data_IF_585962740484
#
_entry.id   IF_585962740484
#
_cell.length_a   1.000
_cell.length_b   1.000
_cell.length_c   1.000
_cell.angle_alpha   90.00
_cell.angle_beta   90.00
_cell.angle_gamma   90.00
#
_symmetry.space_group_name_H-M   'P 1'
#
loop_
_entity.id
_entity.type
_entity.pdbx_description
1 polymer ?
#
# COMPACT_ATOMS: atom_id res chain seq x y z
N UNK A 1 29.66 -16.71 21.53
CA UNK A 1 28.43 -16.24 20.68
C UNK A 1 28.45 -15.02 19.48
N UNK A 2 28.26 -15.46 18.46
CA UNK A 2 28.11 -14.19 17.30
C UNK A 2 26.97 -13.48 17.68
N UNK A 3 27.76 -11.76 18.18
CA UNK A 3 26.08 -11.15 18.42
C UNK A 3 25.43 -11.16 17.22
N UNK A 4 24.48 -11.06 16.78
CA UNK A 4 23.81 -10.64 15.82
C UNK A 4 23.68 -9.11 15.36
N UNK A 5 24.47 -8.95 14.61
CA UNK A 5 23.96 -7.70 14.16
C UNK A 5 22.53 -7.68 13.44
N UNK A 6 22.39 -6.40 14.46
CA UNK A 6 21.17 -5.95 14.24
C UNK A 6 21.18 -5.13 12.78
N UNK A 7 20.57 -5.92 11.77
CA UNK A 7 20.20 -5.09 10.64
C UNK A 7 19.27 -3.94 10.86
N UNK A 8 20.01 -2.90 10.69
CA UNK A 8 18.72 -1.60 10.96
C UNK A 8 18.32 -1.74 8.91
N UNK A 9 17.32 -2.22 8.47
CA UNK A 9 16.79 -2.36 7.63
C UNK A 9 15.99 -0.68 6.81
N UNK A 10 17.08 -0.35 5.74
CA UNK A 10 16.20 1.17 5.00
C UNK A 10 15.22 0.97 3.73
N UNK A 11 13.99 1.42 4.41
CA UNK A 11 13.14 1.37 3.00
C UNK A 11 12.92 2.46 2.04
N UNK A 12 12.81 2.42 0.86
CA UNK A 12 12.28 3.70 0.00
C UNK A 12 10.29 3.19 -0.39
N UNK A 13 9.64 4.42 0.29
CA UNK A 13 8.54 4.02 0.28
C UNK A 13 7.99 4.99 -1.25
N UNK A 14 8.03 4.65 -2.67
CA UNK A 14 7.60 5.07 -3.42
C UNK A 14 6.22 5.52 -3.87
N UNK A 15 5.59 6.80 -4.18
CA UNK A 15 4.43 6.82 -4.19
C UNK A 15 3.21 6.95 -2.62
N UNK A 16 4.45 6.88 -1.98
CA UNK A 16 3.62 6.97 -0.57
C UNK A 16 2.52 7.54 -0.13
N UNK A 17 2.17 8.51 -0.40
CA UNK A 17 0.96 9.14 -0.01
C UNK A 17 0.78 9.38 1.12
N UNK A 18 -0.25 9.32 2.41
CA UNK A 18 -0.20 9.45 3.72
C UNK A 18 -0.41 8.19 4.44
N UNK A 19 0.82 7.10 3.85
CA UNK A 19 1.90 6.49 4.83
C UNK A 19 1.27 5.20 5.47
N UNK A 20 0.55 4.45 4.70
CA UNK A 20 -0.62 3.65 4.76
C UNK A 20 0.34 1.98 4.57
N UNK A 21 1.39 2.34 3.56
CA UNK A 21 2.65 1.73 3.37
C UNK A 21 3.77 1.46 4.51
N UNK A 22 4.42 2.04 4.44
CA UNK A 22 5.76 2.90 4.91
C UNK A 22 5.21 1.98 6.72
N UNK A 23 3.96 2.51 7.25
CA UNK A 23 3.71 2.37 8.63
C UNK A 23 3.52 0.67 8.71
N UNK A 24 3.21 -0.54 7.58
CA UNK A 24 2.91 -1.62 7.93
C UNK A 24 4.43 -2.15 7.64
N UNK A 25 5.35 -1.89 6.80
CA UNK A 25 6.92 -2.05 7.19
C UNK A 25 7.72 -1.59 8.46
N UNK A 26 6.76 0.10 9.22
CA UNK A 26 7.48 0.08 10.18
C UNK A 26 7.28 -1.12 11.76
N UNK A 27 5.85 -1.33 11.21
CA UNK A 27 5.11 -2.51 12.28
C UNK A 27 6.01 -3.85 12.09
N UNK A 28 6.70 -4.31 11.11
CA UNK A 28 7.21 -5.28 10.78
C UNK A 28 8.80 -5.57 11.08
N UNK A 29 9.39 -4.37 11.39
CA UNK A 29 10.39 -4.00 12.24
C UNK A 29 11.09 -3.44 11.30
N UNK A 30 10.95 -2.64 10.44
CA UNK A 30 11.63 -1.42 9.55
C UNK A 30 11.95 -0.47 9.86
N UNK A 31 13.43 0.08 10.35
CA UNK A 31 14.05 1.01 11.29
C UNK A 31 14.08 2.17 10.61
N UNK A 32 14.50 2.60 9.29
CA UNK A 32 14.38 3.67 8.69
C UNK A 32 13.62 3.58 7.26
N UNK A 33 12.69 4.69 7.46
CA UNK A 33 11.77 5.02 5.99
C UNK A 33 11.66 6.18 5.27
N UNK A 34 11.87 6.19 4.12
CA UNK A 34 11.52 7.51 3.33
C UNK A 34 10.97 7.35 2.53
N UNK A 35 9.79 8.09 2.55
CA UNK A 35 8.72 8.20 1.48
C UNK A 35 9.04 9.27 0.45
N UNK A 36 8.45 9.14 -0.57
CA UNK A 36 8.87 9.94 -1.84
C UNK A 36 7.19 10.05 -2.52
N UNK A 37 6.61 11.26 -2.56
CA UNK A 37 5.61 11.32 -3.70
C UNK A 37 5.71 12.60 -3.64
N UNK A 38 5.11 12.95 -5.49
CA UNK A 38 5.07 14.45 -6.39
C UNK A 38 4.40 14.97 -5.12
N UNK A 39 3.26 15.24 -4.93
CA UNK A 39 2.74 16.31 -3.85
C UNK A 39 3.55 15.81 -2.43
N UNK A 40 2.93 17.81 -1.46
CA UNK A 40 3.42 16.97 -0.27
C UNK A 40 2.31 16.35 0.60
N UNK A 41 2.79 15.65 1.34
CA UNK A 41 2.41 14.40 1.94
C UNK A 41 2.54 14.61 4.30
N UNK A 42 1.69 16.08 4.33
CA UNK A 42 2.17 16.98 5.83
C UNK A 42 1.48 15.88 6.83
N UNK A 43 1.04 14.52 6.38
CA UNK A 43 0.91 13.97 7.52
C UNK A 43 1.28 11.97 6.92
N UNK A 44 2.34 12.41 6.64
CA UNK A 44 3.33 10.76 6.40
C UNK A 44 3.96 10.89 7.88
N UNK A 45 4.25 9.71 8.61
CA UNK A 45 4.54 9.06 9.55
C UNK A 45 5.81 9.34 9.49
N UNK A 46 6.69 9.42 8.59
CA UNK A 46 8.41 9.38 8.96
C UNK A 46 8.81 10.09 7.85
N UNK A 47 10.21 10.18 7.33
CA UNK A 47 11.09 10.69 6.48
C UNK A 47 9.88 10.69 5.22
N UNK A 48 10.27 12.27 4.93
CA UNK A 48 9.46 12.50 3.37
C UNK A 48 9.92 13.43 2.58
N UNK A 49 10.29 12.98 1.48
CA UNK A 49 10.36 13.79 0.22
C UNK A 49 9.94 14.60 -0.65
N UNK A 50 9.54 15.18 -1.16
CA UNK A 50 8.74 16.14 -2.33
C UNK A 50 9.49 15.89 -3.77
N UNK A 51 9.08 14.84 -4.60
CA UNK A 51 9.89 14.38 -5.69
C UNK A 51 9.10 13.54 -6.81
N UNK A 52 9.36 13.66 -7.59
CA UNK A 52 8.98 12.76 -8.67
C UNK A 52 9.88 11.26 -8.10
N UNK A 53 8.90 10.33 -8.18
CA UNK A 53 9.00 8.80 -7.46
C UNK A 53 10.05 7.79 -8.32
N UNK A 54 9.95 8.34 -9.79
CA UNK A 54 11.13 7.95 -10.82
C UNK A 54 12.33 7.97 -10.85
N UNK A 55 12.07 9.61 -11.01
CA UNK A 55 13.45 10.63 -11.00
C UNK A 55 14.24 10.18 -9.90
N UNK A 56 13.77 10.11 -8.37
CA UNK A 56 14.16 9.78 -6.96
C UNK A 56 14.93 8.26 -7.23
N UNK A 57 13.98 7.27 -7.34
CA UNK A 57 14.35 5.98 -7.70
C UNK A 57 15.98 5.88 -8.14
N UNK A 58 16.01 6.35 -9.44
CA UNK A 58 17.01 6.54 -10.28
C UNK A 58 18.48 6.53 -9.61
N UNK A 59 17.96 7.60 -8.61
CA UNK A 59 19.60 8.43 -8.36
C UNK A 59 19.95 7.86 -6.85
N UNK A 60 18.83 7.62 -6.12
CA UNK A 60 18.66 7.18 -4.93
C UNK A 60 18.81 5.66 -4.68
N UNK A 61 17.63 4.63 -5.27
CA UNK A 61 17.41 3.26 -4.70
C UNK A 61 18.45 2.57 -4.37
N UNK A 62 19.51 2.55 -5.45
CA UNK A 62 20.73 1.66 -4.80
C UNK A 62 20.85 1.99 -3.14
N UNK A 63 20.25 2.76 -2.51
CA UNK A 63 20.87 3.12 -1.37
C UNK A 63 19.67 2.40 -0.18
N UNK A 64 18.75 1.64 -0.37
CA UNK A 64 17.67 1.32 0.61
C UNK A 64 18.13 -0.46 -0.09
N UNK A 65 18.03 -1.07 1.36
CA UNK A 65 17.62 -2.47 1.71
C UNK A 65 16.31 -3.44 1.03
N UNK A 66 15.59 -2.29 0.70
CA UNK A 66 14.15 -2.83 0.34
C UNK A 66 13.22 -1.33 -0.82
N UNK A 67 12.22 -2.07 -1.49
CA UNK A 67 11.90 -0.62 -2.20
C UNK A 67 10.25 -0.71 -1.71
N UNK A 68 9.50 -0.12 -1.43
CA UNK A 68 8.16 -0.70 -1.66
C UNK A 68 7.72 0.91 -2.93
N UNK A 69 6.32 0.30 -4.33
CA UNK A 69 5.76 1.47 -5.00
C UNK A 69 4.72 1.61 -5.35
N UNK A 70 3.74 2.15 -4.86
CA UNK A 70 2.40 2.31 -5.18
C UNK A 70 2.19 3.03 -6.45
N UNK A 71 2.25 3.20 -7.50
CA UNK A 71 2.05 3.73 -8.24
C UNK A 71 0.77 3.92 -8.77
N UNK A 72 0.19 5.38 -9.21
CA UNK A 72 -0.98 5.47 -9.36
C UNK A 72 -1.87 5.22 -10.09
N UNK A 73 -3.26 4.15 -9.24
CA UNK A 73 -4.26 3.52 -9.67
C UNK A 73 -5.31 4.35 -10.73
N UNK A 74 -5.51 5.34 -10.86
CA UNK A 74 -6.41 6.37 -11.26
C UNK A 74 -6.67 5.77 -12.68
N UNK A 75 -5.90 5.02 -13.26
CA UNK A 75 -5.93 4.77 -14.99
C UNK A 75 -6.80 3.90 -14.75
N UNK A 76 -6.91 2.54 -13.88
CA UNK A 76 -7.30 1.04 -13.62
C UNK A 76 -8.91 1.26 -12.50
N UNK A 77 -8.85 2.49 -11.87
CA UNK A 77 -9.63 2.33 -10.36
C UNK A 77 -11.02 2.51 -10.50
N UNK A 78 -12.83 1.45 -10.50
CA UNK A 78 -13.69 1.35 -10.88
C UNK A 78 -13.91 2.56 -10.26
N UNK A 79 -13.43 3.20 -9.04
CA UNK A 79 -13.83 4.31 -8.24
C UNK A 79 -14.00 5.64 -8.74
N UNK A 80 -13.14 5.52 -10.31
CA UNK A 80 -12.74 6.73 -10.96
C UNK A 80 -13.63 6.15 -12.65
N UNK A 81 -14.89 7.53 -12.42
CA UNK A 81 -15.79 7.15 -13.94
C UNK A 81 -14.91 6.90 -15.08
N UNK A 82 -15.29 6.00 -16.10
CA UNK A 82 -14.90 5.93 -17.37
C UNK A 82 -14.06 6.67 -18.03
N UNK A 83 -14.55 7.93 -18.24
CA UNK A 83 -14.31 9.08 -18.77
C UNK A 83 -13.37 9.58 -18.37
N UNK A 84 -12.96 9.52 -16.88
CA UNK A 84 -11.79 10.54 -16.22
C UNK A 84 -10.17 9.88 -15.98
N UNK A 85 -10.32 8.36 -16.53
CA UNK A 85 -9.40 7.31 -16.65
C UNK A 85 -8.75 7.59 -18.03
N UNK A 86 -9.13 7.86 -19.20
CA UNK A 86 -8.49 8.61 -20.49
C UNK A 86 -7.63 9.64 -20.24
N UNK A 87 -6.48 8.99 -20.93
CA UNK A 87 -5.27 9.89 -21.07
C UNK A 87 -4.70 9.99 -19.51
N UNK A 88 -5.09 9.02 -18.33
CA UNK A 88 -4.03 9.06 -17.48
C UNK A 88 -2.66 8.03 -17.43
N UNK A 89 -1.64 8.06 -17.14
CA UNK A 89 -0.70 7.13 -17.20
C UNK A 89 -0.87 5.73 -16.00
N UNK A 90 -0.03 4.69 -17.06
CA UNK A 90 -0.17 3.62 -16.12
C UNK A 90 1.01 3.63 -16.14
N UNK A 91 1.68 4.05 -15.20
CA UNK A 91 2.87 4.11 -14.44
C UNK A 91 3.62 2.96 -13.83
N UNK A 92 3.36 1.45 -13.69
CA UNK A 92 3.32 0.37 -13.74
C UNK A 92 4.97 -0.40 -14.16
N UNK A 93 4.94 -0.08 -15.47
CA UNK A 93 5.55 -0.84 -16.97
C UNK A 93 6.90 0.25 -16.26
N UNK A 94 6.96 1.30 -16.06
CA UNK A 94 7.96 2.38 -15.79
C UNK A 94 8.91 2.14 -14.50
N UNK A 95 7.91 2.09 -13.32
CA UNK A 95 8.12 1.79 -12.07
C UNK A 95 8.97 0.82 -12.07
N UNK A 96 8.23 -0.66 -12.73
CA UNK A 96 9.10 -2.03 -12.52
C UNK A 96 10.15 -1.84 -13.27
N UNK A 97 10.88 -1.39 -14.37
CA UNK A 97 11.68 -1.33 -15.28
C UNK A 97 12.67 0.45 -14.40
N UNK A 98 12.22 0.82 -13.96
CA UNK A 98 13.39 1.36 -12.56
C UNK A 98 13.79 0.36 -11.62
N UNK A 99 12.88 -0.46 -11.13
CA UNK A 99 13.24 -1.31 -10.35
C UNK A 99 14.13 -2.50 -9.98
N UNK A 100 13.45 -3.24 -11.74
CA UNK A 100 14.22 -4.24 -12.36
C UNK A 100 15.93 -4.04 -12.54
N UNK A 101 16.22 -2.62 -12.39
CA UNK A 101 17.69 -2.15 -12.83
C UNK A 101 18.86 -2.14 -11.24
N UNK A 102 17.64 -2.24 -10.27
CA UNK A 102 18.43 -2.78 -8.75
C UNK A 102 18.42 -3.72 -8.47
N UNK A 103 19.73 -4.20 -7.97
CA UNK A 103 20.32 -5.70 -7.05
C UNK A 103 19.51 -5.07 -5.56
N UNK A 104 17.90 -4.90 -5.58
CA UNK A 104 17.57 -4.48 -4.42
C UNK A 104 15.94 -5.31 -4.65
N UNK A 105 15.53 -6.10 -3.26
CA UNK A 105 13.58 -6.56 -3.10
C UNK A 105 12.66 -5.06 -3.16
N UNK A 106 12.15 -5.56 -4.37
CA UNK A 106 11.01 -4.67 -4.34
C UNK A 106 9.33 -5.14 -4.01
N UNK A 107 8.65 -4.21 -3.97
CA UNK A 107 7.45 -4.42 -4.02
C UNK A 107 6.89 -3.73 -4.66
N UNK A 108 5.53 -4.18 -5.78
CA UNK A 108 4.58 -3.25 -6.68
C UNK A 108 3.64 -2.92 -6.38
N UNK A 109 2.33 -2.54 -5.55
CA UNK A 109 1.19 -2.59 -5.03
C UNK A 109 0.33 -1.54 -6.02
N UNK A 110 -0.99 -2.73 -6.62
CA UNK A 110 -2.05 -1.61 -6.92
C UNK A 110 -3.24 -2.39 -6.89
N UNK A 111 -4.28 -1.66 -7.44
CA UNK A 111 -5.86 -2.09 -7.47
C UNK A 111 -6.32 -3.60 -8.02
N UNK A 112 -7.27 -4.47 -8.11
CA UNK A 112 -6.89 -5.78 -8.94
C UNK A 112 -7.23 -5.85 -9.85
N UNK A 113 -7.66 -4.23 -10.69
CA UNK A 113 -7.88 -3.79 -12.20
C UNK A 113 -6.36 -4.06 -12.95
N UNK A 114 -5.87 -3.43 -12.02
CA UNK A 114 -4.58 -3.60 -12.82
C UNK A 114 -3.56 -4.98 -12.92
N UNK A 115 -4.54 -5.81 -12.51
CA UNK A 115 -3.60 -7.31 -12.66
C UNK A 115 -3.15 -7.66 -14.23
N UNK A 116 -3.66 -7.00 -15.12
CA UNK A 116 -3.11 -7.38 -16.90
C UNK A 116 -1.56 -6.80 -17.00
N UNK A 117 -1.81 -5.91 -15.97
CA UNK A 117 -0.31 -4.85 -16.25
C UNK A 117 0.82 -5.52 -15.09
N UNK A 118 0.86 -6.83 -14.03
CA UNK A 118 1.53 -7.18 -13.03
C UNK A 118 1.89 -8.01 -13.64
N UNK A 119 3.46 -8.56 -12.86
CA UNK A 119 3.77 -9.84 -13.53
C UNK A 119 3.23 -10.53 -11.71
N UNK A 120 2.71 -11.98 -11.92
CA UNK A 120 2.18 -12.87 -11.28
C UNK A 120 1.86 -12.46 -9.66
N UNK A 121 0.94 -11.73 -9.60
CA UNK A 121 0.88 -10.86 -8.38
C UNK A 121 -0.26 -11.61 -7.38
N UNK A 122 -0.03 -11.54 -6.35
CA UNK A 122 -0.31 -12.32 -4.80
C UNK A 122 -1.16 -11.27 -4.69
N UNK A 123 -2.36 -11.66 -4.05
CA UNK A 123 -3.78 -11.11 -3.60
C UNK A 123 -4.21 -11.02 -2.08
N UNK A 124 -4.08 -9.85 -1.40
CA UNK A 124 -4.16 -9.42 -0.04
C UNK A 124 -5.02 -8.31 0.02
N UNK A 125 -6.35 -9.21 1.21
CA UNK A 125 -7.55 -8.53 1.88
C UNK A 125 -7.84 -8.61 2.88
N UNK A 126 -8.33 -6.96 3.70
CA UNK A 126 -7.92 -7.12 4.95
C UNK A 126 -8.87 -8.35 5.86
N UNK A 127 -9.80 -9.47 5.17
CA UNK A 127 -10.42 -9.98 5.81
C UNK A 127 -9.41 -11.08 6.22
N UNK A 128 -8.60 -11.44 5.70
CA UNK A 128 -7.49 -12.33 6.28
C UNK A 128 -6.34 -11.97 6.88
N UNK A 129 -6.68 -10.86 7.51
CA UNK A 129 -5.73 -9.78 9.13
C UNK A 129 -6.29 -9.11 9.66
N UNK A 130 -7.96 -10.23 9.63
CA UNK A 130 -8.86 -9.92 10.97
C UNK A 130 -9.17 -8.54 10.38
N UNK A 131 -8.67 -7.72 9.88
CA UNK A 131 -10.10 -5.87 9.56
C UNK A 131 -11.17 -6.35 8.89
N UNK A 132 -12.03 -5.81 9.32
CA UNK A 132 -13.37 -5.89 9.37
C UNK A 132 -13.81 -5.02 7.70
N UNK A 133 -12.73 -5.19 6.28
CA UNK A 133 -12.71 -4.58 5.29
C UNK A 133 -13.07 -5.58 4.50
N UNK A 134 -13.19 -5.89 2.93
CA UNK A 134 -12.87 -6.37 1.98
C UNK A 134 -12.23 -5.45 1.03
N UNK A 135 -11.13 -5.09 0.93
CA UNK A 135 -9.73 -4.66 0.27
C UNK A 135 -8.91 -4.93 -0.23
N UNK A 136 -9.19 -5.64 -1.27
CA UNK A 136 -8.42 -6.64 -2.17
C UNK A 136 -7.37 -5.59 -3.00
N UNK A 137 -5.86 -6.15 -2.81
CA UNK A 137 -4.78 -5.36 -3.13
C UNK A 137 -3.78 -6.38 -3.84
N UNK A 138 -3.58 -6.25 -5.13
CA UNK A 138 -2.31 -7.04 -5.73
C UNK A 138 -0.70 -6.29 -5.43
N UNK A 139 -0.17 -7.37 -5.11
CA UNK A 139 1.33 -6.97 -4.84
C UNK A 139 2.28 -7.87 -5.57
N UNK A 140 2.89 -7.15 -6.56
CA UNK A 140 4.41 -7.85 -7.68
C UNK A 140 5.27 -7.87 -7.06
N UNK A 141 6.32 -8.39 -6.87
CA UNK A 141 7.87 -8.65 -6.33
C UNK A 141 8.71 -9.39 -7.06
N UNK A 142 10.16 -8.94 -7.05
CA UNK A 142 11.27 -10.12 -7.47
C UNK A 142 11.50 -10.47 -6.51
N UNK A 143 11.04 -10.91 -5.16
CA UNK A 143 11.19 -11.84 -4.17
C UNK A 143 9.76 -12.49 -3.57
N UNK A 144 9.93 -13.65 -3.43
CA UNK A 144 8.72 -14.33 -2.69
C UNK A 144 7.69 -13.80 -1.79
N UNK A 145 6.69 -13.83 -2.07
CA UNK A 145 5.53 -13.33 -1.07
C UNK A 145 4.19 -14.18 -1.28
N UNK A 146 4.50 -14.86 -0.29
CA UNK A 146 3.10 -16.04 0.40
C UNK A 146 1.58 -15.13 0.00
N UNK A 147 0.72 -15.77 -0.78
CA UNK A 147 -0.89 -15.38 -0.65
C UNK A 147 -1.65 -15.56 0.22
N UNK A 148 -2.27 -15.11 1.09
CA UNK A 148 -3.53 -15.38 2.09
C UNK A 148 -4.67 -15.65 1.71
N UNK A 149 -5.29 -16.56 1.57
CA UNK A 149 -6.67 -16.74 1.76
C UNK A 149 -7.34 -15.70 2.05
N UNK A 150 -8.16 -15.32 1.69
CA UNK A 150 -9.83 -14.30 1.88
C UNK A 150 -10.74 -15.36 3.00
N UNK A 151 -11.03 -14.57 4.01
CA UNK A 151 -11.65 -15.35 4.99
C UNK A 151 -13.39 -14.07 5.02
N UNK A 152 -13.65 -14.14 3.79
CA UNK A 152 -14.83 -13.43 3.61
C UNK A 152 -16.56 -14.28 4.05
N UNK A 153 -16.04 -15.18 4.82
CA UNK A 153 -17.35 -16.20 5.49
C UNK A 153 -17.01 -15.74 7.21
N UNK A 154 -16.15 -15.57 7.09
CA UNK A 154 -16.23 -14.65 8.83
C UNK A 154 -16.27 -13.68 9.02
N UNK A 155 -16.66 -12.48 7.81
CA UNK A 155 -16.53 -11.42 7.31
C UNK A 155 -18.27 -10.89 6.94
N UNK A 156 -19.44 -11.44 7.20
CA UNK A 156 -20.29 -11.60 6.32
C UNK A 156 -20.62 -9.78 6.10
N UNK A 157 -21.39 -9.37 4.55
CA UNK A 157 -22.00 -8.26 4.43
C UNK A 157 -22.96 -7.96 5.67
N UNK A 158 -23.70 -9.02 6.73
CA UNK A 158 -24.35 -8.67 7.54
C UNK A 158 -23.86 -8.14 8.73
N UNK A 159 -22.46 -8.21 9.02
CA UNK A 159 -21.80 -7.31 10.26
C UNK A 159 -21.54 -5.61 9.67
N UNK A 160 -21.95 -5.36 8.71
CA UNK A 160 -21.70 -4.14 7.91
C UNK A 160 -22.76 -3.38 8.72
N UNK A 161 -22.87 -2.22 9.36
CA UNK A 161 -24.53 -1.67 9.30
C UNK A 161 -24.95 -1.73 8.59
N UNK A 162 -26.46 -0.99 8.12
CA UNK A 162 -27.19 -1.67 6.54
C UNK A 162 -26.67 0.16 5.72
N UNK A 163 -26.35 1.01 6.64
CA UNK A 163 -25.87 1.92 5.69
C UNK A 163 -24.24 2.04 5.07
N UNK A 164 -23.47 1.08 6.04
CA UNK A 164 -22.41 0.73 5.49
C UNK A 164 -22.25 -0.78 4.25
N UNK A 165 -23.29 -0.98 4.41
CA UNK A 165 -23.67 -2.52 3.48
C UNK A 165 -22.88 -2.15 1.74
N UNK A 166 -23.41 -0.42 1.53
CA UNK A 166 -22.33 0.43 0.39
C UNK A 166 -21.37 1.07 0.26
N UNK A 167 -21.70 1.92 1.52
CA UNK A 167 -20.42 2.64 1.61
C UNK A 167 -19.37 2.72 2.16
N UNK A 168 -18.71 1.28 3.08
CA UNK A 168 -17.80 1.45 3.64
C UNK A 168 -16.95 0.70 2.70
N UNK A 169 -17.51 -0.18 1.52
CA UNK A 169 -16.66 -0.26 0.29
C UNK A 169 -16.19 0.79 -0.63
N UNK A 170 -17.84 1.64 -0.83
CA UNK A 170 -17.77 2.77 -1.70
C UNK A 170 -16.85 4.29 -1.39
N UNK A 171 -17.15 3.60 -0.02
CA UNK A 171 -16.26 5.15 0.60
C UNK A 171 -14.30 4.97 1.00
N UNK A 172 -13.86 3.54 1.35
CA UNK A 172 -12.40 3.05 0.55
C UNK A 172 -11.94 3.10 -0.66
N UNK A 173 -12.98 2.97 -1.85
CA UNK A 173 -12.79 2.46 -2.87
C UNK A 173 -13.26 4.26 -3.89
N UNK A 174 -13.81 4.63 -3.61
CA UNK A 174 -14.22 6.14 -3.81
C UNK A 174 -13.57 7.18 -3.86
N UNK A 175 -12.52 7.71 -4.77
CA UNK A 175 -12.20 9.04 -4.80
C UNK A 175 -13.44 9.93 -5.41
N UNK A 176 -14.19 10.53 -4.27
CA UNK A 176 -15.33 11.86 -4.75
C UNK A 176 -16.15 11.26 -5.78
N UNK A 177 -17.01 11.47 -4.42
CA UNK A 177 -18.91 11.89 -4.90
C UNK A 177 -19.68 11.28 -2.85
N UNK A 178 -18.93 11.65 -1.92
CA UNK A 178 -19.46 11.62 -0.67
C UNK A 178 -20.85 12.46 -0.70
N UNK A 179 -21.50 11.50 -0.20
CA UNK A 179 -22.92 12.26 0.11
C UNK A 179 -22.97 11.78 1.01
N UNK A 180 -23.02 13.12 1.99
CA UNK A 180 -22.98 13.82 3.39
C UNK A 180 -24.02 12.80 4.41
N UNK A 181 -23.33 11.65 4.70
CA UNK A 181 -23.87 11.06 6.05
C UNK A 181 -22.63 11.17 7.55
N UNK A 182 -23.01 11.41 7.89
CA UNK A 182 -21.84 11.55 9.44
C UNK A 182 -21.29 10.03 9.54
N UNK A 183 -20.05 9.78 8.71
CA UNK A 183 -19.78 8.79 8.95
C UNK A 183 -18.67 8.92 9.54
N UNK A 184 -18.35 8.23 10.87
CA UNK A 184 -17.19 8.90 12.12
C UNK A 184 -15.73 8.39 11.18
N UNK A 185 -14.81 9.34 10.99
CA UNK A 185 -13.89 8.92 10.44
C UNK A 185 -12.92 8.01 11.41
N UNK A 186 -12.83 7.89 12.77
CA UNK A 186 -12.19 7.15 13.90
C UNK A 186 -12.82 5.93 13.17
N UNK A 187 -14.03 5.63 13.14
CA UNK A 187 -14.42 4.33 12.30
C UNK A 187 -13.71 3.72 11.02
N UNK A 188 -13.42 4.38 9.98
CA UNK A 188 -12.47 4.25 9.16
C UNK A 188 -11.47 4.05 9.25
N UNK A 189 -10.73 4.56 10.24
CA UNK A 189 -9.00 4.67 10.59
C UNK A 189 -9.17 3.11 11.28
N UNK A 190 -9.87 2.97 12.41
CA UNK A 190 -10.08 1.70 12.70
C UNK A 190 -10.27 0.41 12.18
N UNK A 191 -11.15 0.34 10.79
CA UNK A 191 -11.57 -0.39 10.32
C UNK A 191 -10.10 -0.77 9.43
N UNK A 192 -9.71 0.13 9.15
CA UNK A 192 -8.21 0.40 8.18
C UNK A 192 -6.96 -0.30 9.49
N UNK A 193 -7.03 -0.39 10.45
CA UNK A 193 -5.83 -0.59 11.34
C UNK A 193 -4.95 0.70 11.29
N UNK A 194 -5.20 2.17 11.22
CA UNK A 194 -4.51 3.06 11.09
C UNK A 194 -5.21 4.01 12.23
N UNK A 195 -4.19 4.50 12.53
CA UNK A 195 -3.66 4.74 14.34
C UNK A 195 -3.65 6.39 14.40
N UNK A 196 -2.97 6.97 13.20
CA UNK A 196 -2.38 8.13 12.96
C UNK A 196 -3.07 9.40 11.60
N UNK A 197 -2.78 10.63 12.15
CA UNK A 197 -3.73 11.09 11.32
C UNK A 197 -4.00 10.98 10.04
N UNK A 198 -4.93 10.82 9.06
CA UNK A 198 -5.32 11.05 8.02
C UNK A 198 -6.49 10.81 7.87
N UNK A 199 -7.39 11.99 6.85
CA UNK A 199 -8.58 12.38 6.31
C UNK A 199 -9.16 11.00 4.99
N UNK A 200 -10.17 11.83 4.78
CA UNK A 200 -11.27 10.33 4.21
C UNK A 200 -10.99 10.23 2.83
N UNK A 201 -10.39 11.29 2.50
CA UNK A 201 -9.50 11.15 0.62
C UNK A 201 -8.11 10.29 1.34
N UNK A 202 -7.63 10.25 1.98
CA UNK A 202 -5.95 9.90 2.50
C UNK A 202 -6.48 8.44 2.47
N UNK A 203 -7.43 8.09 3.59
CA UNK A 203 -8.02 6.49 4.12
C UNK A 203 -8.50 6.23 2.56
N UNK A 204 -9.38 6.68 1.79
CA UNK A 204 -9.45 6.12 0.78
C UNK A 204 -8.07 5.70 -0.42
N UNK A 205 -7.35 6.19 -0.50
CA UNK A 205 -6.26 5.99 -1.13
C UNK A 205 -5.02 5.41 -0.61
N UNK A 206 -4.85 4.71 0.54
CA UNK A 206 -4.36 4.45 1.13
C UNK A 206 -4.73 2.93 1.73
N UNK A 207 -3.46 1.55 1.89
CA UNK A 207 -3.82 0.54 1.62
C UNK A 207 -3.31 0.25 3.22
N UNK A 208 -4.20 -1.33 3.82
CA UNK A 208 -4.34 -1.07 5.39
C UNK A 208 -2.29 -1.72 5.75
N UNK A 209 -1.94 -1.14 6.73
CA UNK A 209 -0.56 -1.05 7.08
C UNK A 209 -0.14 -2.36 7.32
N UNK A 210 -1.37 -3.68 8.19
CA UNK A 210 -1.46 -5.13 8.14
C UNK A 210 -0.86 -5.88 7.00
N UNK A 211 -1.05 -5.57 5.62
CA UNK A 211 -0.75 -6.04 4.09
C UNK A 211 0.93 -6.44 4.03
N UNK A 212 1.61 -4.71 4.14
CA UNK A 212 2.70 -4.66 4.73
C UNK A 212 3.64 -4.94 5.67
N UNK A 213 2.81 -5.10 6.66
CA UNK A 213 3.63 -5.83 7.41
C UNK A 213 3.87 -7.19 7.75
N UNK A 214 2.64 -7.59 7.04
CA UNK A 214 2.83 -9.33 6.43
C UNK A 214 4.11 -9.22 5.71
N UNK A 215 4.04 -8.33 4.39
CA UNK A 215 4.96 -8.42 3.89
C UNK A 215 6.67 -8.04 4.53
N UNK A 216 6.51 -7.35 5.03
CA UNK A 216 7.51 -6.70 5.55
C UNK A 216 8.69 -8.04 6.51
N UNK A 217 7.74 -8.71 7.12
CA UNK A 217 8.17 -9.68 7.69
C UNK A 217 9.00 -11.25 7.18
N UNK A 218 8.30 -10.93 5.69
CA UNK A 218 9.01 -11.89 4.91
C UNK A 218 10.58 -11.35 4.37
N UNK A 219 10.02 -9.75 4.10
CA UNK A 219 11.85 -8.96 3.79
C UNK A 219 12.50 -8.81 4.43
N UNK A 220 12.46 -8.51 5.82
CA UNK A 220 13.52 -8.73 7.32
C UNK A 220 13.91 -10.29 7.14
N UNK A 221 13.00 -10.99 7.20
CA UNK A 221 13.75 -12.72 7.48
C UNK A 221 14.60 -12.96 6.01
N UNK A 222 14.56 -12.26 4.85
CA UNK A 222 15.80 -12.93 3.58
C UNK A 222 16.85 -11.93 3.90
N UNK A 223 16.21 -10.50 4.41
CA UNK A 223 17.69 -9.59 4.70
C UNK A 223 18.52 -10.24 5.51
N UNK A 224 18.07 -10.68 6.78
CA UNK A 224 18.96 -11.34 8.06
C UNK A 224 19.53 -13.18 7.20
N UNK A 225 19.06 -13.62 5.98
CA UNK A 225 19.59 -14.41 5.93
C UNK A 225 18.78 -15.78 6.13
N UNK A 226 17.61 -15.71 6.98
CA UNK A 226 16.56 -16.92 7.31
C UNK A 226 16.09 -17.72 6.26
#
# INVERSE_FOLDING_TARGET
>A
MAGTEIVMARLLDLFCGAGGAGMGYHRAGVDEIVGVDINPQPRYPFEFVQADALEYVAEHGGGFDAIHASPPCQAFSQAVKKRYRKGRPNLIPETRMALDRLDVPYVIENVPTAGVHMREPVTLCGSAFGLPIRRHRLFESNVWIWGILCSHKEYPRRYMPAWNRTNLLRVLSLSGGYQQGKTDIEEHRAAMGVDWDMDIKELSQSIPPAYTEYIGKGLIALLEGE
#
